data_IF_152740309036
#
_entry.id   IF_152740309036
#
_cell.length_a   1.000
_cell.length_b   1.000
_cell.length_c   1.000
_cell.angle_alpha   90.00
_cell.angle_beta   90.00
_cell.angle_gamma   90.00
#
_symmetry.space_group_name_H-M   'P 1'
#
loop_
_entity.id
_entity.type
_entity.pdbx_description
1 polymer ?
#
# COMPACT_ATOMS: atom_id res chain seq x y z
N UNK A 1 15.77 9.17 -23.19
CA UNK A 1 15.57 8.32 -22.34
C UNK A 1 14.41 8.35 -21.66
N UNK A 2 13.14 8.10 -21.67
CA UNK A 2 11.42 8.51 -21.19
C UNK A 2 11.89 7.97 -19.71
N UNK A 3 12.10 9.00 -18.62
CA UNK A 3 12.14 8.88 -17.30
C UNK A 3 10.75 7.68 -17.22
N UNK A 4 11.42 6.66 -15.97
CA UNK A 4 10.46 5.34 -15.97
C UNK A 4 9.05 6.03 -15.02
N UNK A 5 7.86 5.83 -14.65
CA UNK A 5 6.80 5.81 -14.25
C UNK A 5 7.56 5.92 -12.73
N UNK A 6 6.71 7.29 -12.14
CA UNK A 6 7.04 7.30 -10.85
C UNK A 6 6.84 6.63 -9.66
N UNK A 7 7.48 6.10 -8.56
CA UNK A 7 6.72 5.22 -7.57
C UNK A 7 6.95 6.34 -6.27
N UNK A 8 6.06 5.78 -5.91
CA UNK A 8 5.21 6.38 -4.09
C UNK A 8 5.44 5.35 -3.31
N UNK A 9 6.05 5.60 -1.97
CA UNK A 9 5.78 5.05 -1.04
C UNK A 9 4.25 5.39 0.34
N UNK A 10 3.94 4.43 0.53
CA UNK A 10 2.90 5.01 1.61
C UNK A 10 3.46 3.80 2.84
N UNK A 11 3.67 4.65 4.37
CA UNK A 11 4.17 3.85 5.17
C UNK A 11 2.83 3.57 6.00
N UNK A 12 2.73 2.45 6.75
CA UNK A 12 1.04 2.57 7.25
C UNK A 12 1.37 2.03 8.75
N UNK A 13 0.24 2.83 9.38
CA UNK A 13 0.13 2.22 11.02
C UNK A 13 -1.02 2.09 10.90
N UNK A 14 -1.52 1.04 11.94
CA UNK A 14 -2.35 0.36 12.20
C UNK A 14 -2.81 0.31 13.79
N UNK A 15 -3.57 1.14 14.65
CA UNK A 15 -3.55 1.20 16.12
C UNK A 15 -2.27 2.10 16.55
N UNK A 16 -1.64 2.68 16.07
CA UNK A 16 -0.15 3.49 16.23
C UNK A 16 0.70 2.56 16.08
N UNK A 17 1.01 1.29 15.45
CA UNK A 17 2.11 0.45 15.45
C UNK A 17 2.09 0.59 13.77
N UNK A 18 3.29 0.64 13.55
CA UNK A 18 3.94 0.24 12.01
C UNK A 18 3.57 -0.79 11.68
N UNK A 19 2.56 -1.37 10.57
CA UNK A 19 2.12 -2.64 9.71
C UNK A 19 3.34 -2.92 8.43
N UNK A 20 3.62 -1.46 8.26
CA UNK A 20 4.83 -1.88 6.82
C UNK A 20 4.52 -0.72 6.07
N UNK A 21 5.27 -1.02 4.93
CA UNK A 21 5.35 -0.03 3.35
C UNK A 21 4.10 -0.66 2.30
N UNK A 22 3.64 0.08 1.83
CA UNK A 22 2.53 0.29 0.28
C UNK A 22 3.77 0.88 -0.43
N UNK A 23 3.90 0.23 -1.80
CA UNK A 23 4.63 0.77 -2.93
C UNK A 23 3.91 0.68 -3.87
N UNK A 24 3.35 2.08 -4.43
CA UNK A 24 2.64 3.23 -5.57
C UNK A 24 3.67 3.18 -6.94
N UNK A 25 3.34 2.06 -8.44
CA UNK A 25 3.52 2.96 -9.57
C UNK A 25 2.85 3.49 -10.43
N UNK A 26 2.67 4.93 -10.62
CA UNK A 26 2.13 5.96 -11.12
C UNK A 26 2.27 5.63 -12.20
N UNK A 27 0.96 5.35 -13.36
CA UNK A 27 1.28 5.99 -14.67
C UNK A 27 1.21 6.88 -15.49
N UNK A 28 2.31 7.80 -15.08
CA UNK A 28 2.33 9.14 -15.79
C UNK A 28 2.53 8.89 -16.99
N UNK A 29 2.42 8.09 -17.91
CA UNK A 29 2.65 8.15 -19.87
C UNK A 29 0.76 8.34 -19.89
N UNK A 30 0.03 7.95 -19.07
CA UNK A 30 -1.50 7.95 -19.34
C UNK A 30 -2.10 8.73 -18.68
N UNK A 31 -1.71 9.10 -17.33
CA UNK A 31 -2.31 10.09 -16.47
C UNK A 31 -1.73 11.04 -15.92
N UNK A 32 -0.86 11.78 -16.95
CA UNK A 32 -0.06 12.79 -16.12
C UNK A 32 -0.24 13.37 -15.02
N UNK A 33 -1.70 13.99 -15.40
CA UNK A 33 -1.70 15.13 -14.01
C UNK A 33 -2.64 14.07 -12.89
N UNK A 34 -2.94 13.62 -13.05
CA UNK A 34 -3.53 12.52 -11.58
C UNK A 34 -2.44 11.80 -11.12
N UNK A 35 -1.57 11.59 -11.85
CA UNK A 35 -0.08 11.01 -11.49
C UNK A 35 0.90 12.22 -10.87
N UNK A 36 0.86 13.24 -11.32
CA UNK A 36 1.64 14.13 -10.70
C UNK A 36 0.97 14.87 -9.51
N UNK A 37 -0.55 14.95 -9.25
CA UNK A 37 -1.54 15.39 -8.04
C UNK A 37 -0.98 14.36 -7.17
N UNK A 38 -1.12 12.94 -7.31
CA UNK A 38 -0.78 11.84 -6.29
C UNK A 38 0.39 12.03 -5.89
N UNK A 39 1.84 11.93 -6.91
CA UNK A 39 3.17 12.30 -6.48
C UNK A 39 3.22 13.38 -5.49
N UNK A 40 3.10 14.36 -5.85
CA UNK A 40 3.14 15.84 -5.37
C UNK A 40 2.58 15.44 -3.40
N UNK A 41 1.10 14.86 -3.88
CA UNK A 41 0.97 14.70 -2.48
C UNK A 41 1.44 13.47 -1.51
N UNK A 42 2.37 12.68 -1.70
CA UNK A 42 2.96 12.05 -1.31
C UNK A 42 3.89 12.97 -0.76
N UNK A 43 4.75 13.76 -1.39
CA UNK A 43 6.13 14.50 -0.92
C UNK A 43 5.65 15.46 -0.37
N UNK A 44 4.50 16.11 -0.29
CA UNK A 44 4.18 17.32 0.45
C UNK A 44 4.58 18.51 -0.01
N UNK A 45 5.19 18.47 -1.20
CA UNK A 45 5.90 19.67 -1.99
C UNK A 45 5.02 20.94 -2.01
N UNK A 46 3.76 20.64 -2.53
CA UNK A 46 2.84 21.73 -3.00
C UNK A 46 2.58 22.80 -1.79
N UNK A 47 3.04 22.82 -0.29
CA UNK A 47 2.99 23.33 0.54
C UNK A 47 1.53 23.09 0.82
N UNK A 48 0.70 24.60 1.70
CA UNK A 48 -0.84 24.11 2.12
C UNK A 48 -1.69 24.79 0.85
N UNK A 49 -2.73 24.03 1.15
CA UNK A 49 -3.88 24.17 0.55
C UNK A 49 -4.74 25.45 0.25
N UNK A 50 -5.04 25.81 -0.86
CA UNK A 50 -5.40 27.39 -0.53
C UNK A 50 -6.77 27.56 -0.25
N UNK A 51 -7.66 26.26 -0.73
CA UNK A 51 -9.05 26.27 -0.38
C UNK A 51 -9.29 25.79 1.09
N UNK A 52 -8.47 24.45 1.42
CA UNK A 52 -8.65 23.36 2.62
C UNK A 52 -7.87 24.32 4.00
N UNK A 53 -6.39 25.66 4.05
CA UNK A 53 -5.52 25.43 4.56
C UNK A 53 -5.17 24.62 5.21
N UNK A 54 -4.97 23.10 4.70
CA UNK A 54 -4.23 21.76 5.44
C UNK A 54 -3.31 21.88 3.92
N UNK A 55 -2.09 21.39 5.05
CA UNK A 55 -1.11 20.84 4.17
C UNK A 55 -1.81 19.41 3.10
N UNK A 56 -1.06 19.66 1.59
CA UNK A 56 -1.29 18.98 0.84
C UNK A 56 -0.25 17.64 0.62
N UNK A 57 -0.35 17.08 1.65
CA UNK A 57 0.38 15.40 1.90
C UNK A 57 -0.50 14.26 2.43
N UNK A 58 -0.60 13.67 2.24
CA UNK A 58 -0.98 12.56 2.67
C UNK A 58 -0.26 12.03 4.46
N UNK A 59 1.13 12.49 4.55
CA UNK A 59 1.63 11.88 5.88
C UNK A 59 0.49 12.30 7.29
N UNK A 60 0.16 11.72 7.98
CA UNK A 60 -1.11 11.65 8.50
C UNK A 60 -2.33 11.56 8.52
N UNK A 61 -2.59 11.42 7.46
CA UNK A 61 -3.95 11.02 6.51
C UNK A 61 -4.32 9.42 6.68
N UNK A 62 -5.65 9.26 6.94
CA UNK A 62 -6.56 8.34 7.75
C UNK A 62 -6.87 7.93 6.51
N UNK A 63 -6.68 6.50 6.50
CA UNK A 63 -7.79 5.64 5.71
C UNK A 63 -9.52 5.72 6.62
N UNK A 64 -10.34 6.66 5.63
CA UNK A 64 -11.62 6.59 6.57
C UNK A 64 -12.98 5.75 5.96
N UNK A 65 -12.59 4.98 5.33
CA UNK A 65 -13.27 3.88 4.41
C UNK A 65 -12.83 2.83 4.17
N UNK A 66 -13.28 1.33 4.57
CA UNK A 66 -12.54 0.26 4.03
C UNK A 66 -13.95 -0.72 4.01
N UNK A 67 -13.97 -1.13 2.63
CA UNK A 67 -14.85 -2.51 2.50
C UNK A 67 -14.49 -3.64 1.95
N UNK A 68 -14.28 -4.77 3.02
CA UNK A 68 -13.71 -5.64 2.70
C UNK A 68 -14.33 -6.57 1.36
N UNK A 69 -13.45 -6.80 0.72
CA UNK A 69 -13.87 -7.75 -0.64
C UNK A 69 -14.03 -6.70 -1.74
N UNK A 70 -13.47 -4.93 -2.14
CA UNK A 70 -13.87 -3.82 -2.16
C UNK A 70 -12.98 -3.40 -2.57
N UNK A 71 -12.67 -2.27 -1.76
CA UNK A 71 -11.60 -0.74 -1.56
C UNK A 71 -11.42 -0.37 -0.25
N UNK A 72 -10.32 -0.06 -0.42
CA UNK A 72 -9.82 0.67 1.38
C UNK A 72 -9.46 2.39 0.03
N UNK A 73 -9.95 2.71 1.28
CA UNK A 73 -10.24 4.68 0.51
C UNK A 73 -9.30 5.21 1.73
N UNK A 74 -8.97 6.19 1.43
CA UNK A 74 -8.17 7.04 1.79
C UNK A 74 -7.78 8.55 1.18
N UNK A 75 -7.05 9.82 1.76
CA UNK A 75 -6.92 10.70 1.09
C UNK A 75 -7.69 12.05 1.14
N UNK A 76 -8.56 11.82 2.06
CA UNK A 76 -8.94 13.42 2.54
C UNK A 76 -8.07 13.76 3.38
N UNK A 77 -7.33 14.68 2.78
CA UNK A 77 -6.22 15.36 3.72
C UNK A 77 -6.69 16.80 4.47
N UNK A 78 -8.01 16.85 4.48
CA UNK A 78 -8.62 17.61 5.50
C UNK A 78 -9.79 17.77 6.66
N UNK A 79 -10.52 17.27 6.38
CA UNK A 79 -11.79 16.95 7.60
C UNK A 79 -11.41 15.11 7.66
N UNK A 80 -10.67 14.26 7.03
CA UNK A 80 -10.14 12.91 7.85
C UNK A 80 -11.86 12.15 7.76
N UNK A 81 -12.48 11.91 6.86
CA UNK A 81 -13.86 11.50 7.13
C UNK A 81 -14.68 11.17 5.66
N UNK A 82 -14.10 11.80 4.62
CA UNK A 82 -14.36 11.38 3.70
C UNK A 82 -14.92 12.90 2.82
N UNK A 83 -15.47 13.71 3.43
CA UNK A 83 -15.69 14.82 3.24
C UNK A 83 -15.32 16.03 2.77
N UNK A 84 -13.84 15.99 2.60
CA UNK A 84 -12.69 17.13 2.19
C UNK A 84 -12.49 16.49 1.58
N UNK A 85 -10.83 17.27 0.88
CA UNK A 85 -9.76 16.76 0.22
C UNK A 85 -9.55 18.25 -0.69
N UNK A 86 -8.24 18.39 -1.65
CA UNK A 86 -8.36 19.46 -2.60
C UNK A 86 -6.82 18.58 -3.05
N UNK A 87 -6.93 18.98 -4.23
CA UNK A 87 -5.86 18.55 -5.17
C UNK A 87 -4.70 19.89 -5.52
N UNK A 88 -3.60 19.46 -6.17
CA UNK A 88 -2.75 20.62 -5.92
C UNK A 88 -2.73 21.53 -7.43
N UNK A 89 -4.32 21.25 -7.90
CA UNK A 89 -4.69 22.42 -8.95
C UNK A 89 -5.29 22.97 -8.09
N UNK A 90 -6.04 22.88 -7.06
CA UNK A 90 -6.73 23.61 -6.54
C UNK A 90 -8.05 22.49 -6.29
N UNK A 91 -9.60 23.09 -5.47
CA UNK A 91 -10.04 22.09 -4.75
C UNK A 91 -10.80 20.91 -5.75
N UNK A 92 -11.18 20.91 -6.92
CA UNK A 92 -11.05 19.65 -8.16
C UNK A 92 -10.53 19.94 -9.15
N UNK A 93 -10.24 18.79 -9.78
CA UNK A 93 -9.91 18.38 -11.05
C UNK A 93 -10.56 17.63 -11.85
N UNK A 94 -10.63 17.86 -13.55
CA UNK A 94 -11.30 16.85 -14.13
C UNK A 94 -10.88 15.53 -14.51
N UNK A 95 -11.70 14.62 -15.04
CA UNK A 95 -11.51 13.10 -14.97
C UNK A 95 -10.54 13.04 -16.49
N UNK A 96 -9.02 12.95 -16.20
CA UNK A 96 -8.17 13.01 -17.43
C UNK A 96 -8.27 11.95 -18.57
N UNK A 97 -8.70 10.64 -18.13
CA UNK A 97 -9.07 9.74 -19.17
C UNK A 97 -9.74 8.20 -18.34
N UNK A 98 -10.40 7.40 -18.93
CA UNK A 98 -11.08 6.09 -18.56
C UNK A 98 -10.31 4.83 -19.34
N UNK A 99 -8.75 4.51 -20.09
CA UNK A 99 -8.37 3.77 -20.68
C UNK A 99 -7.82 2.98 -19.64
N UNK A 100 -7.49 2.88 -18.69
CA UNK A 100 -7.19 1.87 -17.95
C UNK A 100 -8.25 1.21 -17.31
N UNK A 101 -8.36 0.17 -16.45
CA UNK A 101 -9.74 -0.75 -15.94
C UNK A 101 -9.40 -1.22 -14.40
N UNK A 102 -10.53 -1.74 -14.09
CA UNK A 102 -10.26 -2.18 -12.61
C UNK A 102 -10.14 -3.53 -12.60
N UNK A 103 -9.49 -3.92 -13.01
CA UNK A 103 -9.25 -5.47 -13.09
C UNK A 103 -8.66 -6.55 -12.20
N UNK A 104 -8.16 -6.06 -11.39
CA UNK A 104 -7.62 -7.05 -10.34
C UNK A 104 -7.21 -5.93 -8.88
N UNK A 105 -7.35 -6.58 -7.66
CA UNK A 105 -6.86 -6.49 -6.70
C UNK A 105 -4.97 -5.29 -6.74
N UNK A 106 -4.99 -4.37 -6.08
CA UNK A 106 -4.37 -3.24 -6.28
C UNK A 106 -3.74 -2.02 -7.21
N UNK A 107 -5.18 -2.01 -7.53
CA UNK A 107 -5.44 -1.40 -8.75
C UNK A 107 -5.70 0.24 -7.84
N UNK A 108 -4.89 1.31 -8.21
CA UNK A 108 -5.06 2.84 -7.27
C UNK A 108 -5.58 3.75 -8.59
N UNK A 109 -6.89 4.33 -7.66
CA UNK A 109 -7.83 5.20 -8.73
C UNK A 109 -8.48 6.21 -7.58
N UNK A 110 -8.80 7.39 -8.53
CA UNK A 110 -9.92 8.52 -7.72
C UNK A 110 -10.18 7.99 -7.39
N UNK A 111 -10.99 8.70 -6.36
CA UNK A 111 -12.27 8.84 -5.00
C UNK A 111 -12.85 10.05 -6.09
N UNK A 112 -14.48 10.15 -6.23
CA UNK A 112 -14.72 11.29 -6.89
C UNK A 112 -16.38 11.29 -6.16
N UNK A 113 -17.10 12.53 -6.58
CA UNK A 113 -18.21 12.87 -6.23
C UNK A 113 -19.34 12.34 -7.50
N UNK A 114 -18.48 12.25 -8.71
CA UNK A 114 -19.42 12.01 -9.68
C UNK A 114 -18.51 12.85 -10.77
N UNK A 115 -18.59 12.78 -12.02
CA UNK A 115 -17.80 13.53 -13.43
C UNK A 115 -17.01 14.76 -13.13
N UNK A 116 -15.69 14.71 -13.24
CA UNK A 116 -14.58 15.75 -13.18
C UNK A 116 -14.72 16.61 -11.79
N UNK A 117 -14.81 15.48 -10.49
CA UNK A 117 -14.49 16.27 -9.34
C UNK A 117 -13.52 15.38 -8.78
N UNK A 118 -12.52 14.76 -9.43
CA UNK A 118 -11.07 14.67 -8.56
C UNK A 118 -10.73 15.26 -7.49
N UNK A 119 -10.28 14.78 -6.41
CA UNK A 119 -9.81 15.91 -5.44
C UNK A 119 -7.81 15.21 -5.03
N UNK A 120 -7.91 15.21 -3.52
CA UNK A 120 -6.68 14.14 -3.08
C UNK A 120 -7.18 13.17 -2.81
N UNK A 121 -8.50 12.45 -2.77
CA UNK A 121 -9.00 10.92 -2.36
C UNK A 121 -8.78 9.77 -3.20
N UNK A 122 -8.84 9.11 -2.70
CA UNK A 122 -7.97 7.88 -3.41
C UNK A 122 -8.51 6.74 -3.14
N UNK A 123 -8.88 5.36 -3.54
CA UNK A 123 -8.81 4.25 -3.10
C UNK A 123 -8.13 3.15 -3.78
N UNK A 124 -7.45 1.99 -3.08
CA UNK A 124 -6.82 1.19 -3.77
C UNK A 124 -8.14 -0.33 -3.58
N UNK A 125 -8.02 -1.49 -5.11
CA UNK A 125 -9.37 -2.10 -4.52
C UNK A 125 -8.47 -3.18 -4.13
N UNK A 126 -9.41 -4.12 -3.57
CA UNK A 126 -8.91 -5.46 -3.04
C UNK A 126 -9.25 -6.49 -3.61
N UNK A 127 -10.12 -6.43 -4.76
CA UNK A 127 -10.69 -7.26 -5.60
C UNK A 127 -10.47 -6.49 -7.13
N UNK A 128 -11.18 -7.26 -8.25
CA UNK A 128 -12.09 -6.71 -9.43
C UNK A 128 -13.00 -5.85 -8.95
N UNK A 129 -13.16 -4.89 -9.75
CA UNK A 129 -14.05 -3.49 -9.46
C UNK A 129 -14.60 -3.09 -10.85
N UNK A 130 -14.75 -3.82 -12.00
CA UNK A 130 -15.32 -3.42 -13.04
C UNK A 130 -16.32 -2.27 -13.59
N UNK A 131 -17.13 -2.50 -11.88
CA UNK A 131 -18.79 -1.62 -12.33
C UNK A 131 -18.38 0.02 -11.86
N UNK A 132 -17.01 -0.22 -11.71
CA UNK A 132 -16.15 1.39 -11.29
C UNK A 132 -15.45 1.71 -12.74
N UNK A 133 -15.29 1.12 -14.10
CA UNK A 133 -14.67 1.15 -14.81
C UNK A 133 -15.92 2.66 -15.47
N UNK A 134 -14.81 3.45 -16.35
CA UNK A 134 -15.66 4.89 -17.40
C UNK A 134 -16.38 5.78 -15.99
N UNK A 135 -15.71 5.51 -14.63
CA UNK A 135 -16.44 5.98 -13.54
C UNK A 135 -15.03 7.07 -12.67
N UNK A 136 -14.29 6.58 -12.78
CA UNK A 136 -13.27 6.26 -11.77
C UNK A 136 -11.74 6.46 -12.49
N UNK A 137 -11.18 7.78 -12.10
CA UNK A 137 -9.71 7.33 -13.14
C UNK A 137 -8.68 6.51 -12.53
N UNK A 138 -8.66 5.34 -12.86
CA UNK A 138 -6.94 4.52 -12.51
C UNK A 138 -5.92 4.76 -13.30
N UNK A 139 -5.15 5.69 -12.43
CA UNK A 139 -3.73 5.94 -12.48
C UNK A 139 -2.47 5.83 -12.03
N UNK A 140 -2.79 4.15 -11.41
CA UNK A 140 -1.39 3.67 -10.97
C UNK A 140 -1.83 1.92 -10.16
N UNK A 141 -0.97 1.57 -10.20
CA UNK A 141 -1.12 -0.08 -9.31
C UNK A 141 -0.26 -0.15 -8.04
N UNK A 142 -0.40 -0.99 -7.48
CA UNK A 142 0.30 -1.35 -6.19
C UNK A 142 1.73 -2.49 -6.83
N UNK A 143 2.89 -2.31 -6.67
CA UNK A 143 4.01 -3.30 -7.02
C UNK A 143 4.85 -3.71 -5.75
N UNK A 144 4.39 -3.06 -4.25
CA UNK A 144 4.53 -4.24 -3.35
C UNK A 144 4.03 -3.55 -1.85
N UNK A 145 3.86 -4.44 -1.27
CA UNK A 145 2.68 -4.32 -0.21
C UNK A 145 1.43 -4.91 0.02
N UNK A 146 0.99 -5.50 -0.86
CA UNK A 146 -0.35 -6.36 -1.02
C UNK A 146 -0.93 -7.02 0.17
N UNK A 147 0.38 -7.71 0.83
CA UNK A 147 0.17 -8.11 2.33
C UNK A 147 -0.62 -6.66 3.53
N UNK A 148 -0.07 -5.25 3.71
CA UNK A 148 -0.04 -4.63 4.32
C UNK A 148 -1.51 -4.17 3.75
N UNK A 149 -2.36 -3.91 2.36
CA UNK A 149 -3.66 -3.67 1.80
C UNK A 149 -4.22 -4.59 2.49
N UNK A 150 -3.98 -6.01 2.60
CA UNK A 150 -4.92 -7.29 3.19
C UNK A 150 -5.33 -6.72 4.51
N UNK A 151 -4.00 -6.64 5.43
CA UNK A 151 -3.90 -6.14 6.36
C UNK A 151 -4.74 -5.01 6.78
N UNK A 152 -5.18 -3.66 6.44
CA UNK A 152 -6.22 -3.13 6.16
C UNK A 152 -7.31 -3.25 5.95
N UNK A 153 -7.68 -3.65 4.98
CA UNK A 153 -9.05 -4.62 4.55
C UNK A 153 -9.92 -5.72 5.80
N UNK A 154 -9.08 -6.35 6.76
CA UNK A 154 -9.14 -6.76 7.73
C UNK A 154 -9.24 -6.27 9.21
N UNK A 155 -9.26 -4.81 8.75
CA UNK A 155 -9.68 -4.17 10.09
C UNK A 155 -11.04 -4.53 10.41
N UNK A 156 -11.55 -4.17 11.98
CA UNK A 156 -12.44 -3.84 11.94
C UNK A 156 -13.61 -2.76 11.69
N UNK A 157 -14.78 -2.55 11.03
CA UNK A 157 -14.83 -1.59 10.55
C UNK A 157 -16.71 -1.05 11.35
N UNK A 158 -16.39 -0.22 12.17
CA UNK A 158 -17.83 0.70 12.54
C UNK A 158 -19.09 0.95 11.35
N UNK A 159 -19.55 2.63 11.94
CA UNK A 159 -20.35 2.93 10.83
C UNK A 159 -19.78 3.32 9.84
N UNK A 160 -20.68 3.34 8.52
CA UNK A 160 -20.45 4.03 7.73
C UNK A 160 -18.64 3.08 6.74
N UNK A 161 -18.39 2.17 6.97
CA UNK A 161 -17.55 1.72 7.34
C UNK A 161 -15.74 1.95 7.49
N UNK A 162 -16.33 3.10 8.76
CA UNK A 162 -15.06 3.92 9.05
C UNK A 162 -14.48 2.38 9.69
N UNK A 163 -12.85 2.37 9.89
CA UNK A 163 -12.58 1.67 10.39
C UNK A 163 -12.33 1.75 11.95
N UNK A 164 -12.70 1.21 12.90
CA UNK A 164 -12.84 1.03 14.30
C UNK A 164 -11.20 1.36 15.09
N UNK A 165 -10.20 0.83 15.02
CA UNK A 165 -9.02 1.30 14.72
C UNK A 165 -8.33 2.60 13.34
N UNK A 166 -7.57 2.95 14.18
CA UNK A 166 -7.23 4.25 13.16
C UNK A 166 -6.07 3.32 11.98
N UNK A 167 -6.50 3.55 11.06
CA UNK A 167 -5.47 2.71 9.88
C UNK A 167 -4.55 4.74 9.50
N UNK A 168 -3.70 4.63 9.64
CA UNK A 168 -2.80 6.06 9.11
C UNK A 168 -1.86 5.84 8.06
N UNK A 169 -1.37 6.52 6.89
CA UNK A 169 -0.61 6.94 6.23
C UNK A 169 1.30 8.02 7.31
N UNK A 170 1.30 6.76 7.83
CA UNK A 170 2.45 7.02 8.97
C UNK A 170 3.72 8.25 8.08
N UNK A 171 4.11 7.69 7.30
CA UNK A 171 4.47 8.70 6.21
C UNK A 171 4.65 8.33 5.19
N UNK A 172 5.32 8.87 4.13
CA UNK A 172 5.34 9.04 2.58
C UNK A 172 6.12 9.77 1.85
N UNK A 173 6.23 9.81 0.17
CA UNK A 173 7.29 9.86 -0.33
C UNK A 173 7.49 9.46 -2.16
N UNK A 174 8.13 10.45 -3.06
CA UNK A 174 8.06 9.51 -3.70
C UNK A 174 9.75 8.62 -3.35
N UNK A 175 9.82 7.53 -4.29
CA UNK A 175 11.25 6.64 -4.44
C UNK A 175 12.46 7.01 -5.53
N UNK A 176 13.34 7.24 -5.79
CA UNK A 176 14.14 7.75 -6.71
C UNK A 176 14.27 6.74 -7.65
N UNK A 177 14.23 6.78 -8.66
CA UNK A 177 14.75 5.83 -9.68
C UNK A 177 16.13 5.10 -9.29
N UNK A 178 15.97 3.63 -8.83
CA UNK A 178 17.34 3.02 -8.73
C UNK A 178 17.28 2.45 -7.53
N UNK A 179 16.70 3.54 -6.51
CA UNK A 179 16.52 3.40 -4.99
C UNK A 179 16.01 2.11 -4.20
N UNK A 180 16.54 1.23 -3.33
CA UNK A 180 15.59 0.39 -3.08
C UNK A 180 14.41 0.68 -2.61
N UNK A 181 13.06 -0.31 -2.14
CA UNK A 181 11.78 -0.09 -2.05
C UNK A 181 11.21 0.29 -0.68
N UNK A 182 12.39 -0.27 -0.18
CA UNK A 182 12.11 -0.09 1.60
C UNK A 182 11.24 -0.94 2.11
N UNK A 183 11.34 -1.99 1.51
CA UNK A 183 10.02 -3.24 2.16
C UNK A 183 10.83 -4.11 2.63
N UNK A 184 12.19 -4.39 2.41
CA UNK A 184 13.18 -5.09 3.45
C UNK A 184 13.91 -4.32 4.46
N UNK A 185 13.89 -5.12 5.42
CA UNK A 185 14.45 -4.08 6.93
C UNK A 185 13.83 -2.95 7.22
N UNK A 186 12.51 -3.14 7.10
CA UNK A 186 11.66 -2.04 7.09
C UNK A 186 11.71 -1.28 8.85
N UNK A 187 11.28 -2.35 9.30
CA UNK A 187 11.71 -1.97 10.93
C UNK A 187 13.31 -1.60 11.61
N UNK A 188 14.36 -1.69 10.45
CA UNK A 188 15.75 -1.11 10.31
C UNK A 188 16.29 -2.06 11.53
N UNK A 189 16.09 -3.22 11.72
CA UNK A 189 16.13 -4.83 12.79
C UNK A 189 17.45 -5.78 12.12
N UNK A 190 17.71 -5.23 11.09
CA UNK A 190 18.98 -6.32 10.09
C UNK A 190 18.02 -7.38 9.47
N UNK A 191 16.98 -7.42 9.36
CA UNK A 191 16.11 -8.67 9.03
C UNK A 191 16.15 -7.95 7.42
N UNK A 192 16.98 -8.84 6.72
CA UNK A 192 16.85 -8.66 5.38
C UNK A 192 16.03 -9.16 4.21
N UNK A 193 14.72 -9.89 4.78
CA UNK A 193 13.64 -10.58 3.85
C UNK A 193 12.39 -9.62 3.81
N UNK A 194 11.60 -9.13 3.39
CA UNK A 194 10.24 -8.46 2.89
C UNK A 194 9.92 -9.15 4.07
N UNK A 195 8.73 -8.39 4.62
CA UNK A 195 7.48 -8.98 5.64
C UNK A 195 6.21 -10.17 4.98
N UNK A 196 6.44 -9.80 3.50
CA UNK A 196 5.58 -10.36 2.69
C UNK A 196 6.32 -11.42 1.82
N UNK A 197 6.40 -12.52 1.54
CA UNK A 197 7.16 -13.22 0.73
C UNK A 197 6.48 -12.73 -1.15
N UNK A 198 5.71 -12.06 -1.34
CA UNK A 198 4.86 -11.99 -2.11
C UNK A 198 5.96 -10.52 -2.94
N UNK A 199 6.30 -10.12 -1.97
CA UNK A 199 7.02 -8.83 -2.15
C UNK A 199 8.81 -9.09 -2.43
N UNK A 200 8.86 -10.12 -2.53
CA UNK A 200 10.30 -10.55 -2.85
C UNK A 200 11.02 -10.01 -4.66
N UNK A 201 11.91 -9.85 -4.94
CA UNK A 201 12.13 -9.08 -6.38
C UNK A 201 12.33 -10.34 -7.01
N UNK A 202 13.06 -11.28 -6.95
CA UNK A 202 13.46 -12.54 -7.26
C UNK A 202 12.83 -13.65 -6.64
N UNK A 203 11.69 -14.53 -6.99
CA UNK A 203 10.87 -15.70 -6.21
C UNK A 203 11.96 -16.88 -6.65
N UNK A 204 12.59 -17.27 -5.01
CA UNK A 204 13.69 -18.49 -5.27
C UNK A 204 13.13 -19.77 -5.46
N UNK A 205 14.03 -20.45 -6.38
CA UNK A 205 13.77 -21.96 -6.58
C UNK A 205 13.94 -22.94 -5.76
N UNK A 206 15.12 -22.69 -4.94
CA UNK A 206 15.39 -23.92 -3.50
C UNK A 206 14.83 -23.80 -2.33
N UNK A 207 14.00 -24.84 -2.11
CA UNK A 207 13.28 -25.03 -0.71
C UNK A 207 14.06 -24.23 0.11
N UNK A 208 15.41 -24.44 0.32
CA UNK A 208 16.84 -24.25 1.36
C UNK A 208 16.78 -22.97 1.43
N UNK A 209 16.47 -22.05 0.60
CA UNK A 209 16.33 -20.84 0.47
C UNK A 209 15.49 -19.90 1.64
N UNK A 210 14.40 -20.98 1.20
CA UNK A 210 12.94 -20.03 2.10
C UNK A 210 12.99 -20.91 3.74
N UNK A 211 13.25 -22.12 3.61
CA UNK A 211 14.03 -22.65 5.24
C UNK A 211 14.86 -21.96 5.92
N UNK A 212 15.78 -21.24 5.13
CA UNK A 212 16.88 -20.11 6.04
C UNK A 212 15.77 -18.77 6.25
N UNK A 213 14.83 -18.52 5.58
CA UNK A 213 13.86 -17.19 5.39
C UNK A 213 13.34 -17.66 6.63
N UNK A 214 12.83 -18.54 6.98
CA UNK A 214 11.65 -18.97 8.19
C UNK A 214 12.75 -18.93 9.46
N UNK A 215 13.86 -19.63 9.32
CA UNK A 215 14.70 -19.91 10.49
C UNK A 215 15.02 -18.47 10.98
N UNK A 216 15.78 -17.65 10.17
CA UNK A 216 16.09 -16.22 10.48
C UNK A 216 14.79 -15.44 10.83
N UNK A 217 13.85 -15.56 10.51
CA UNK A 217 12.66 -14.60 10.97
C UNK A 217 12.00 -15.16 12.40
N UNK A 218 12.22 -16.65 12.53
CA UNK A 218 12.04 -17.24 13.91
C UNK A 218 13.30 -16.36 15.07
N UNK A 219 14.66 -16.92 14.75
CA UNK A 219 15.33 -16.07 15.31
C UNK A 219 15.16 -14.54 15.71
N UNK A 220 14.60 -13.55 14.83
CA UNK A 220 14.69 -12.53 15.17
C UNK A 220 13.64 -12.75 16.15
N UNK A 221 12.39 -13.51 15.73
CA UNK A 221 11.09 -13.70 16.73
C UNK A 221 11.26 -14.12 18.53
N UNK A 222 12.45 -14.48 18.68
CA UNK A 222 13.10 -15.17 19.57
C UNK A 222 14.21 -13.78 20.85
N UNK A 223 14.58 -13.29 19.21
CA UNK A 223 15.48 -11.79 20.24
C UNK A 223 14.44 -11.10 20.69
N UNK A 224 13.30 -10.45 19.93
CA UNK A 224 12.62 -9.68 20.56
C UNK A 224 11.40 -10.39 21.58
N UNK A 225 11.33 -11.54 21.76
CA UNK A 225 10.99 -12.50 22.50
C UNK A 225 11.88 -12.14 23.95
N UNK A 226 12.86 -12.29 23.90
CA UNK A 226 13.64 -11.94 24.86
C UNK A 226 13.86 -10.90 25.70
N UNK A 227 13.74 -9.85 24.77
CA UNK A 227 13.65 -8.07 24.97
C UNK A 227 12.26 -7.72 25.75
N UNK A 228 11.19 -8.61 25.69
CA UNK A 228 10.23 -8.58 26.60
C UNK A 228 9.35 -7.71 25.44
N UNK A 229 9.50 -7.55 24.29
CA UNK A 229 8.92 -6.98 23.06
C UNK A 229 7.94 -8.29 22.25
N UNK A 230 7.10 -8.35 23.46
CA UNK A 230 5.77 -9.23 22.64
C UNK A 230 5.42 -8.93 21.30
N UNK A 231 5.29 -7.99 21.04
CA UNK A 231 4.08 -7.16 19.77
C UNK A 231 5.37 -7.48 18.37
N UNK A 232 6.56 -7.50 18.26
CA UNK A 232 7.58 -7.36 17.35
C UNK A 232 7.87 -9.12 17.40
N UNK A 233 7.79 -9.58 18.91
CA UNK A 233 8.51 -11.18 18.54
C UNK A 233 6.74 -11.53 17.68
N UNK A 234 6.07 -11.74 17.94
CA UNK A 234 4.53 -12.30 17.34
C UNK A 234 4.58 -11.79 15.88
N UNK A 235 5.26 -10.44 15.14
CA UNK A 235 4.97 -10.15 14.17
C UNK A 235 6.11 -11.03 13.19
N UNK A 236 7.20 -11.49 13.76
CA UNK A 236 8.69 -11.87 13.22
C UNK A 236 8.30 -13.56 13.08
N UNK A 237 7.29 -13.89 14.43
CA UNK A 237 6.90 -15.11 14.11
C UNK A 237 5.70 -15.84 13.11
N UNK A 238 4.95 -14.50 13.00
CA UNK A 238 3.84 -14.55 11.77
C UNK A 238 4.48 -14.25 10.36
N UNK A 239 5.54 -13.57 10.30
CA UNK A 239 6.64 -13.61 9.06
C UNK A 239 6.81 -15.00 8.81
N UNK A 240 7.80 -15.41 10.08
CA UNK A 240 8.07 -16.83 9.49
C UNK A 240 6.76 -17.95 9.37
N UNK A 241 5.49 -17.75 9.79
CA UNK A 241 4.81 -19.00 9.21
C UNK A 241 4.57 -18.72 7.67
N UNK A 242 4.04 -17.48 7.57
CA UNK A 242 3.85 -16.81 6.09
C UNK A 242 5.00 -17.57 4.97
N UNK A 243 6.37 -17.52 5.33
CA UNK A 243 7.90 -17.71 4.52
C UNK A 243 7.49 -19.82 4.83
N UNK A 244 7.09 -20.33 5.91
CA UNK A 244 6.81 -21.33 6.26
C UNK A 244 5.72 -22.37 5.16
N UNK A 245 4.66 -21.24 4.66
CA UNK A 245 3.50 -21.40 4.14
C UNK A 245 3.96 -21.77 2.82
N UNK A 246 5.19 -20.88 2.07
CA UNK A 246 5.16 -20.95 0.77
C UNK A 246 6.53 -22.20 0.92
N UNK A 247 6.89 -22.79 1.85
CA UNK A 247 7.72 -23.59 0.83
C UNK A 247 6.59 -24.96 1.17
N UNK A 248 5.57 -25.07 1.75
CA UNK A 248 5.06 -26.38 1.56
C UNK A 248 4.08 -26.27 0.34
N UNK A 249 3.79 -25.21 -0.55
CA UNK A 249 3.78 -25.16 -1.98
C UNK A 249 4.92 -25.24 -2.32
N UNK A 250 5.59 -25.10 -2.37
CA UNK A 250 6.83 -25.87 -3.18
C UNK A 250 7.40 -27.11 -2.67
N UNK A 251 7.37 -27.55 -1.50
CA UNK A 251 7.55 -28.99 -0.74
C UNK A 251 6.71 -30.05 -1.95
N UNK A 252 5.31 -29.62 -2.08
CA UNK A 252 4.38 -30.42 -3.15
C UNK A 252 4.86 -30.54 -4.93
N UNK A 253 5.56 -29.67 -4.78
CA UNK A 253 6.04 -29.24 -6.49
C UNK A 253 7.13 -30.74 -6.74
N UNK A 254 7.79 -31.01 -5.71
CA UNK A 254 8.87 -32.41 -5.79
C UNK A 254 8.50 -33.49 -5.53
N UNK A 255 6.89 -33.41 -5.11
CA UNK A 255 6.04 -34.98 -5.00
C UNK A 255 5.46 -35.07 -6.37
N UNK A 256 5.79 -34.25 -7.44
CA UNK A 256 5.26 -34.38 -8.73
C UNK A 256 6.12 -35.25 -9.53
N UNK A 257 7.12 -35.63 -9.43
CA UNK A 257 7.57 -36.84 -10.13
C UNK A 257 6.97 -38.19 -9.89
N UNK A 258 6.26 -38.51 -10.52
CA UNK A 258 6.02 -39.91 -10.08
C UNK A 258 6.65 -40.70 -10.96
N UNK A 259 6.93 -42.04 -11.18
CA UNK A 259 8.09 -42.84 -11.66
C UNK A 259 7.25 -43.12 -13.34
#
# INVERSE_FOLDING_TARGET
MAAGNPRCFLDISIGGELEGRIVVELNAAVTPKTAENFRALCTGEKGIGTITGAPLHYKGVRFHRVIKGFVIQGGDISAGDGSGGESIYGQKFDDENFELKHERKGILSMANSGPNTNSSQFFITTTCTSHLDGKHVVFGKVVKGIGVIRAIEHASVGDNDFPITDVIIADCGEITTGSDDGTSNFFKDGDAYPDWPADLEVTPSEISWWLSAVESSKAFGNEYFKKQDHKMALRKYRKALRYLDMCWDKGNINEGKTF
#
